data_IF_475400262271
#
_entry.id   IF_475400262271
#
_cell.length_a   1.000
_cell.length_b   1.000
_cell.length_c   1.000
_cell.angle_alpha   90.00
_cell.angle_beta   90.00
_cell.angle_gamma   90.00
#
_symmetry.space_group_name_H-M   'P 1'
#
loop_
_entity.id
_entity.type
_entity.pdbx_description
1 polymer ?
#
# COMPACT_ATOMS: atom_id res chain seq x y z
N UNK A 1 12.31 -22.62 -30.32
CA UNK A 1 13.00 -20.63 -30.60
C UNK A 1 11.38 -20.23 -30.86
N UNK A 2 10.19 -20.05 -30.05
CA UNK A 2 9.26 -18.82 -30.08
C UNK A 2 9.92 -17.93 -29.82
N UNK A 3 9.77 -16.81 -31.06
CA UNK A 3 10.58 -15.63 -30.78
C UNK A 3 10.03 -14.73 -29.79
N UNK A 4 10.81 -13.79 -29.42
CA UNK A 4 11.09 -12.72 -28.18
C UNK A 4 9.63 -11.82 -28.58
N UNK A 5 9.31 -11.56 -30.22
CA UNK A 5 8.54 -10.66 -30.32
C UNK A 5 7.47 -10.84 -30.11
N UNK A 6 7.18 -12.46 -30.08
CA UNK A 6 5.84 -13.07 -29.54
C UNK A 6 5.64 -12.95 -27.85
N UNK A 7 6.81 -12.69 -27.30
CA UNK A 7 6.24 -12.45 -25.81
C UNK A 7 6.22 -10.94 -25.52
N UNK A 8 7.04 -9.99 -26.38
CA UNK A 8 6.21 -8.54 -26.29
C UNK A 8 5.49 -8.12 -26.27
N UNK A 9 4.94 -8.60 -27.87
CA UNK A 9 3.13 -8.78 -28.05
C UNK A 9 2.32 -8.89 -27.46
N UNK A 10 2.78 -10.48 -26.48
CA UNK A 10 1.74 -10.52 -25.64
C UNK A 10 1.45 -9.99 -24.37
N UNK A 11 2.90 -9.63 -23.87
CA UNK A 11 2.89 -8.40 -22.56
C UNK A 11 1.79 -7.03 -22.99
N UNK A 12 2.06 -6.55 -23.83
CA UNK A 12 1.64 -5.79 -24.82
C UNK A 12 0.03 -5.89 -24.98
N UNK A 13 -0.22 -6.53 -25.76
CA UNK A 13 -2.11 -7.33 -25.52
C UNK A 13 -2.41 -7.52 -24.05
N UNK A 14 -2.14 -8.07 -23.52
CA UNK A 14 -2.62 -8.29 -22.06
C UNK A 14 -2.70 -6.64 -21.41
N UNK A 15 -2.04 -5.67 -21.17
CA UNK A 15 -1.90 -4.67 -21.31
C UNK A 15 -3.16 -3.76 -21.58
N UNK A 16 -3.31 -4.15 -22.76
CA UNK A 16 -4.38 -3.17 -23.63
C UNK A 16 -5.37 -3.42 -23.46
N UNK A 17 -5.50 -5.34 -22.93
CA UNK A 17 -6.73 -5.56 -22.41
C UNK A 17 -7.19 -4.80 -20.94
N UNK A 18 -6.26 -5.16 -19.87
CA UNK A 18 -6.57 -4.84 -18.82
C UNK A 18 -6.71 -3.39 -18.76
N UNK A 19 -6.04 -2.41 -19.15
CA UNK A 19 -6.43 -0.79 -19.51
C UNK A 19 -7.57 -0.12 -20.31
N UNK A 20 -7.76 -0.97 -21.30
CA UNK A 20 -8.87 -0.28 -21.93
C UNK A 20 -9.04 0.57 -22.61
N UNK A 21 -7.91 1.16 -23.02
CA UNK A 21 -7.34 3.20 -23.57
C UNK A 21 -8.51 3.80 -24.11
N UNK A 22 -9.02 2.81 -24.91
CA UNK A 22 -10.22 3.44 -25.27
C UNK A 22 -11.58 3.83 -24.53
N UNK A 23 -11.77 3.24 -23.63
CA UNK A 23 -13.37 3.60 -22.60
C UNK A 23 -13.16 4.44 -21.91
N UNK A 24 -14.11 5.30 -21.62
CA UNK A 24 -14.33 6.51 -21.01
C UNK A 24 -14.70 5.79 -19.63
N UNK A 25 -14.34 6.80 -18.60
CA UNK A 25 -14.59 5.99 -17.53
C UNK A 25 -15.54 7.48 -16.68
N UNK A 26 -16.38 7.51 -15.68
CA UNK A 26 -17.00 8.78 -14.96
C UNK A 26 -16.13 9.49 -13.93
N UNK A 27 -16.06 10.42 -14.20
CA UNK A 27 -14.54 11.42 -13.30
C UNK A 27 -15.49 11.80 -11.51
N UNK A 28 -16.81 11.32 -11.84
CA UNK A 28 -17.61 11.39 -10.66
C UNK A 28 -16.97 10.96 -9.49
N UNK A 29 -16.67 11.74 -8.11
CA UNK A 29 -16.16 11.24 -6.63
C UNK A 29 -17.48 10.74 -6.63
N UNK A 30 -17.48 9.19 -5.88
CA UNK A 30 -18.88 8.29 -5.49
C UNK A 30 -18.28 8.04 -4.29
N UNK A 31 -18.93 7.92 -3.40
CA UNK A 31 -19.23 7.87 -1.79
C UNK A 31 -19.11 6.69 -1.48
N UNK A 32 -17.73 6.09 -0.23
CA UNK A 32 -17.66 4.75 0.06
C UNK A 32 -17.78 4.25 0.92
N UNK A 33 -18.04 2.84 1.84
CA UNK A 33 -18.59 2.29 2.90
C UNK A 33 -16.93 2.71 4.05
N UNK A 34 -16.15 3.72 3.63
CA UNK A 34 -15.00 4.18 4.41
C UNK A 34 -15.57 5.29 5.18
N UNK A 35 -14.68 5.61 6.22
CA UNK A 35 -14.67 6.90 6.76
C UNK A 35 -13.12 7.63 7.04
N UNK A 36 -12.81 8.79 6.61
CA UNK A 36 -11.64 9.38 6.63
C UNK A 36 -11.35 9.44 8.05
N UNK A 37 -9.85 8.56 8.34
CA UNK A 37 -9.04 8.45 9.50
C UNK A 37 -9.07 9.35 10.58
N UNK A 38 -8.92 10.64 9.88
CA UNK A 38 -9.24 12.11 10.43
C UNK A 38 -10.21 12.61 11.27
N UNK A 39 -11.02 12.84 10.36
CA UNK A 39 -12.44 13.73 10.86
C UNK A 39 -13.70 13.11 10.86
N UNK A 40 -13.74 11.46 10.45
CA UNK A 40 -14.73 10.48 10.58
C UNK A 40 -15.43 10.34 9.77
N UNK A 41 -15.21 11.83 8.57
CA UNK A 41 -16.38 12.03 6.99
C UNK A 41 -16.24 10.35 6.47
N UNK A 42 -17.38 10.63 5.54
CA UNK A 42 -17.45 9.82 4.52
C UNK A 42 -15.87 9.96 3.65
N UNK A 43 -15.74 8.78 3.32
CA UNK A 43 -14.53 8.77 1.91
C UNK A 43 -14.62 8.66 0.52
N UNK A 44 -14.74 9.46 0.11
CA UNK A 44 -14.87 8.81 -1.25
C UNK A 44 -13.56 8.68 -2.41
N UNK A 45 -14.58 7.87 -3.24
CA UNK A 45 -13.81 7.46 -4.42
C UNK A 45 -13.61 8.11 -5.99
N UNK A 46 -12.92 8.35 -6.65
CA UNK A 46 -12.32 8.90 -7.71
C UNK A 46 -11.45 8.19 -8.52
N UNK A 47 -11.75 7.77 -9.75
CA UNK A 47 -10.87 7.16 -11.10
C UNK A 47 -10.45 8.47 -12.16
N UNK A 48 -9.14 8.68 -12.45
CA UNK A 48 -8.67 9.36 -13.07
C UNK A 48 -7.09 8.86 -13.81
N UNK A 49 -6.98 8.73 -14.83
CA UNK A 49 -5.95 8.49 -15.61
C UNK A 49 -5.41 7.21 -15.22
N UNK A 50 -6.09 6.06 -15.16
CA UNK A 50 -5.51 4.70 -14.39
C UNK A 50 -5.29 4.70 -13.29
N UNK A 51 -6.17 5.88 -12.13
CA UNK A 51 -5.55 5.42 -10.79
C UNK A 51 -6.87 5.57 -9.84
N UNK A 52 -6.97 4.35 -9.30
CA UNK A 52 -7.95 4.93 -8.01
C UNK A 52 -7.62 5.39 -6.51
N UNK A 53 -8.14 6.65 -7.09
CA UNK A 53 -7.90 7.84 -5.33
C UNK A 53 -8.97 7.58 -4.06
N UNK A 54 -9.23 7.22 -3.39
CA UNK A 54 -9.71 6.96 -2.19
C UNK A 54 -9.29 8.08 -1.43
N UNK A 55 -10.38 9.53 -1.10
CA UNK A 55 -9.90 10.54 -0.38
C UNK A 55 -11.24 10.97 0.52
N UNK A 56 -10.83 12.21 1.71
CA UNK A 56 -11.63 12.72 1.81
C UNK A 56 -12.42 14.24 1.38
N UNK A 57 -13.66 14.53 1.53
CA UNK A 57 -13.82 15.90 0.97
C UNK A 57 -14.16 17.33 1.51
N UNK A 58 -14.24 16.36 3.19
CA UNK A 58 -14.42 17.19 4.49
C UNK A 58 -13.42 17.79 4.98
N UNK A 59 -12.33 17.21 4.79
CA UNK A 59 -10.98 17.87 5.43
C UNK A 59 -9.38 17.41 4.26
N UNK A 60 -8.90 18.02 4.60
CA UNK A 60 -7.48 18.37 3.86
C UNK A 60 -6.29 17.56 4.81
N UNK A 61 -6.63 17.00 6.41
CA UNK A 61 -5.51 16.21 7.15
C UNK A 61 -5.24 15.31 6.54
N UNK A 62 -6.21 14.27 5.75
CA UNK A 62 -5.48 12.77 5.51
C UNK A 62 -5.12 13.11 3.87
N UNK A 63 -4.10 12.46 3.56
CA UNK A 63 -3.27 12.61 1.88
C UNK A 63 -3.84 11.55 1.06
N UNK A 64 -5.01 10.70 1.83
CA UNK A 64 -5.90 9.71 0.71
C UNK A 64 -4.84 8.39 0.40
N UNK A 65 -5.37 7.78 -0.21
CA UNK A 65 -4.86 6.47 -0.86
C UNK A 65 -4.83 6.89 -2.57
N UNK A 66 -3.85 6.35 -3.34
CA UNK A 66 -3.90 6.24 -4.92
C UNK A 66 -3.15 5.56 -5.27
N UNK A 67 -3.39 4.87 -6.41
CA UNK A 67 -3.27 3.50 -7.06
C UNK A 67 -3.35 3.31 -7.86
N UNK A 68 -2.49 2.77 -8.94
CA UNK A 68 -2.98 2.69 -10.47
C UNK A 68 -3.88 0.64 -10.56
N UNK A 69 -4.88 1.03 -11.10
CA UNK A 69 -6.08 -0.17 -11.13
C UNK A 69 -6.33 -0.45 -12.54
N UNK A 70 -5.90 -1.08 -13.24
CA UNK A 70 -6.78 -1.30 -14.38
C UNK A 70 -8.23 -1.42 -14.82
N UNK A 71 -8.74 -0.50 -15.77
CA UNK A 71 -10.26 -0.34 -15.89
C UNK A 71 -10.73 -2.08 -16.21
N UNK A 72 -9.95 -2.72 -16.25
CA UNK A 72 -10.64 -4.35 -16.38
C UNK A 72 -10.59 -4.69 -15.12
N UNK A 73 -10.42 -4.37 -13.82
CA UNK A 73 -10.43 -4.72 -12.05
C UNK A 73 -11.58 -4.19 -11.49
N UNK A 74 -12.57 -3.14 -12.58
CA UNK A 74 -13.97 -2.92 -12.55
C UNK A 74 -15.17 -3.76 -13.00
N UNK A 75 -14.76 -4.61 -13.27
CA UNK A 75 -15.62 -5.43 -14.27
C UNK A 75 -16.52 -6.47 -13.00
N UNK A 76 -17.80 -6.21 -13.17
CA UNK A 76 -18.70 -6.73 -11.54
C UNK A 76 -18.15 -6.38 -10.30
N UNK A 77 -17.66 -5.20 -10.48
CA UNK A 77 -17.37 -4.58 -8.81
C UNK A 77 -17.84 -3.18 -8.29
N UNK A 78 -18.62 -3.33 -7.48
CA UNK A 78 -19.03 -2.04 -6.96
C UNK A 78 -18.18 -1.30 -6.79
N UNK A 79 -18.51 0.14 -6.03
CA UNK A 79 -17.27 1.20 -5.73
C UNK A 79 -16.37 0.64 -4.31
N UNK A 80 -16.83 0.25 -3.58
CA UNK A 80 -16.30 -0.48 -2.30
C UNK A 80 -15.02 -1.30 -2.88
N UNK A 81 -16.23 -2.46 -3.65
CA UNK A 81 -15.06 -3.52 -3.93
C UNK A 81 -13.97 -3.08 -4.67
N UNK A 82 -14.23 -1.93 -5.80
CA UNK A 82 -12.93 -1.77 -6.25
C UNK A 82 -11.99 -1.03 -5.28
N UNK A 83 -12.34 -0.08 -4.12
CA UNK A 83 -11.31 0.67 -3.09
C UNK A 83 -10.60 -0.38 -2.90
N UNK A 84 -11.31 -1.68 -1.93
CA UNK A 84 -10.40 -3.19 -1.83
C UNK A 84 -9.71 -3.55 -1.78
N UNK A 85 -10.15 -3.68 -3.73
CA UNK A 85 -9.47 -4.80 -4.73
C UNK A 85 -8.03 -3.53 -5.11
N UNK A 86 -7.81 -2.41 -4.90
CA UNK A 86 -7.11 -1.25 -5.12
C UNK A 86 -6.09 -1.90 -3.90
N UNK A 87 -6.99 -0.95 -2.99
CA UNK A 87 -6.03 -1.23 -1.66
C UNK A 87 -5.11 -2.89 -1.32
N UNK A 88 -5.71 -3.73 -1.84
CA UNK A 88 -5.31 -5.14 -1.66
C UNK A 88 -4.45 -5.14 -2.40
N UNK A 89 -4.14 -5.06 -3.78
CA UNK A 89 -3.28 -4.79 -4.91
C UNK A 89 -2.14 -4.21 -4.39
N UNK A 90 -2.27 -2.88 -4.30
CA UNK A 90 -1.10 -1.87 -3.71
C UNK A 90 -0.44 -2.65 -2.44
N UNK A 91 -1.18 -3.27 -1.17
CA UNK A 91 -0.72 -3.60 -0.47
C UNK A 91 0.57 -5.05 -0.80
N UNK A 92 0.24 -5.72 -1.85
CA UNK A 92 0.97 -7.21 -2.33
C UNK A 92 2.03 -6.07 -3.59
N UNK A 93 1.56 -5.00 -3.92
CA UNK A 93 2.67 -4.31 -4.91
C UNK A 93 3.64 -4.06 -4.04
N UNK A 94 3.59 -3.27 -3.03
CA UNK A 94 4.53 -2.22 -1.36
C UNK A 94 5.28 -4.01 -1.00
N UNK A 95 4.20 -5.18 -0.91
CA UNK A 95 5.51 -6.59 -0.03
C UNK A 95 6.53 -6.38 -0.80
N UNK A 96 5.98 -6.98 -2.15
CA UNK A 96 7.05 -7.48 -2.91
C UNK A 96 8.05 -6.32 -3.77
N UNK A 97 7.78 -5.43 -3.28
CA UNK A 97 9.31 -3.81 -4.08
C UNK A 97 10.01 -3.95 -2.31
N UNK A 98 8.80 -3.98 -1.42
CA UNK A 98 10.06 -4.20 -0.12
C UNK A 98 11.28 -5.20 -0.61
N UNK A 99 10.49 -6.43 -1.02
CA UNK A 99 11.71 -7.63 -0.41
C UNK A 99 12.67 -7.33 -1.88
N UNK A 100 12.88 -6.61 -2.34
CA UNK A 100 14.09 -6.25 -3.30
C UNK A 100 13.42 -6.27 -4.65
N UNK A 101 12.38 -6.87 -5.30
CA UNK A 101 11.47 -6.88 -6.57
C UNK A 101 10.60 -5.97 -7.20
N UNK A 102 10.83 -5.10 -8.03
CA UNK A 102 9.92 -4.54 -8.62
C UNK A 102 8.81 -5.00 -9.33
N UNK A 103 6.91 -4.99 -8.75
CA UNK A 103 5.67 -5.43 -9.24
C UNK A 103 5.97 -5.37 -10.35
N UNK A 104 6.49 -4.90 -11.52
CA UNK A 104 6.08 -4.49 -12.51
C UNK A 104 6.94 -4.71 -13.72
N UNK A 105 8.27 -4.49 -13.55
CA UNK A 105 9.64 -5.00 -14.64
C UNK A 105 10.31 -6.21 -13.88
N UNK A 106 10.21 -6.52 -12.41
CA UNK A 106 10.77 -7.41 -12.10
C UNK A 106 12.89 -7.13 -11.52
N UNK A 107 12.76 -6.06 -12.25
CA UNK A 107 13.67 -4.75 -11.49
C UNK A 107 13.94 -5.47 -10.02
N UNK A 108 15.28 -4.76 -9.51
CA UNK A 108 15.93 -4.43 -8.17
C UNK A 108 14.92 -3.01 -7.57
N UNK A 109 14.78 -3.40 -6.40
CA UNK A 109 14.17 -1.91 -5.91
C UNK A 109 15.28 -1.64 -4.46
N UNK A 110 15.50 -0.02 -4.26
CA UNK A 110 15.72 0.73 -3.09
C UNK A 110 14.70 0.89 -2.47
N UNK A 111 14.72 0.77 -0.77
CA UNK A 111 13.89 1.03 0.41
C UNK A 111 15.02 2.01 1.21
N UNK A 112 13.91 3.68 1.60
CA UNK A 112 14.49 4.47 2.09
C UNK A 112 13.29 4.85 3.10
N UNK A 113 13.96 4.31 4.69
CA UNK A 113 13.32 4.94 5.70
C UNK A 113 13.40 6.69 6.20
N UNK A 114 12.63 7.35 5.65
CA UNK A 114 12.23 8.74 6.16
C UNK A 114 11.47 9.07 7.48
N UNK A 115 12.59 9.18 8.41
CA UNK A 115 11.80 9.68 9.72
C UNK A 115 11.77 11.28 9.87
N UNK A 116 10.71 11.74 9.88
CA UNK A 116 10.39 13.29 9.72
C UNK A 116 9.62 13.39 10.73
N UNK A 117 9.57 14.98 10.98
CA UNK A 117 8.88 15.11 12.25
C UNK A 117 7.33 15.47 12.22
N UNK A 118 6.51 15.38 11.02
CA UNK A 118 5.54 15.18 10.41
C UNK A 118 4.56 13.45 10.27
N UNK A 119 5.17 13.39 9.24
CA UNK A 119 5.19 11.92 9.30
C UNK A 119 5.98 10.88 8.81
N UNK A 120 6.41 9.45 9.50
CA UNK A 120 7.21 8.75 8.63
C UNK A 120 6.69 8.28 7.39
N UNK A 121 7.61 8.10 6.38
CA UNK A 121 7.73 7.14 4.89
C UNK A 121 8.71 6.27 4.69
N UNK A 122 8.16 5.45 4.30
CA UNK A 122 9.02 4.45 3.44
C UNK A 122 8.53 4.38 2.09
N UNK A 123 10.00 5.04 1.13
CA UNK A 123 10.19 5.60 -0.08
C UNK A 123 10.61 4.16 -1.03
N UNK A 124 9.96 3.59 -1.87
CA UNK A 124 10.14 2.15 -2.19
C UNK A 124 10.57 2.76 -3.96
N UNK A 125 11.55 2.47 -4.40
CA UNK A 125 12.21 2.93 -5.90
C UNK A 125 12.17 1.88 -6.89
N UNK A 126 12.20 1.63 -7.64
CA UNK A 126 12.81 0.93 -8.55
C UNK A 126 13.85 0.99 -9.56
N UNK A 127 15.03 0.53 -9.67
CA UNK A 127 16.11 1.14 -10.00
C UNK A 127 16.30 0.64 -11.69
N UNK A 128 15.26 0.68 -12.29
CA UNK A 128 14.97 0.12 -13.94
C UNK A 128 13.93 0.90 -14.40
N UNK A 129 12.74 1.01 -13.58
CA UNK A 129 11.52 1.17 -14.54
C UNK A 129 11.23 2.81 -13.52
N UNK A 130 10.14 3.30 -13.92
CA UNK A 130 9.19 4.33 -13.32
C UNK A 130 8.49 4.26 -11.89
N UNK A 131 8.92 2.85 -11.68
CA UNK A 131 8.04 2.64 -10.42
C UNK A 131 8.80 3.29 -9.01
N UNK A 132 7.86 4.12 -8.23
CA UNK A 132 7.79 4.83 -6.90
C UNK A 132 6.64 4.29 -6.46
N UNK A 133 7.19 4.70 -4.88
CA UNK A 133 5.86 4.61 -4.11
C UNK A 133 6.26 4.66 -2.70
N UNK A 134 5.45 5.72 -2.19
CA UNK A 134 5.76 6.28 -0.41
C UNK A 134 4.54 5.43 -0.01
N UNK A 135 4.80 5.57 1.09
CA UNK A 135 3.85 4.40 2.31
C UNK A 135 4.23 4.70 3.74
N UNK A 136 3.38 4.56 4.69
CA UNK A 136 3.78 4.55 5.97
C UNK A 136 4.38 3.21 6.37
N UNK A 137 5.47 3.31 7.30
CA UNK A 137 6.31 1.82 7.59
C UNK A 137 5.47 0.90 7.98
N UNK A 138 4.12 0.57 8.53
CA UNK A 138 3.21 -0.48 8.54
C UNK A 138 2.87 -1.24 7.47
N UNK A 139 2.47 -0.09 6.48
CA UNK A 139 2.29 -0.40 5.05
C UNK A 139 2.81 -1.64 4.42
N UNK A 140 4.20 -1.28 4.55
CA UNK A 140 5.12 -1.80 4.15
C UNK A 140 5.29 -3.48 4.30
N UNK A 141 5.13 -3.22 5.67
CA UNK A 141 5.28 -4.52 6.67
C UNK A 141 4.58 -5.76 6.79
N UNK A 142 2.96 -5.37 6.84
CA UNK A 142 1.70 -6.25 6.52
C UNK A 142 1.70 -7.35 5.64
N UNK A 143 3.29 -7.40 4.28
CA UNK A 143 3.09 -8.83 4.08
C UNK A 143 4.03 -9.84 4.60
N UNK A 144 5.06 -8.81 5.64
CA UNK A 144 5.88 -9.78 6.56
C UNK A 144 5.00 -10.95 7.46
N UNK A 145 5.57 -12.20 7.39
CA UNK A 145 4.40 -13.07 7.89
C UNK A 145 4.44 -13.01 9.60
N UNK A 146 6.23 -12.57 10.21
CA UNK A 146 5.94 -12.34 11.37
C UNK A 146 4.90 -11.28 11.62
N UNK A 147 5.20 -10.14 10.99
CA UNK A 147 4.00 -8.66 11.37
C UNK A 147 2.49 -9.01 11.03
N UNK A 148 2.42 -10.03 9.96
CA UNK A 148 0.91 -10.14 9.52
C UNK A 148 0.50 -11.28 11.16
N UNK A 149 1.01 -12.13 11.62
CA UNK A 149 0.76 -13.10 12.79
C UNK A 149 0.60 -11.95 13.98
N UNK A 150 1.63 -11.57 14.22
CA UNK A 150 1.15 -10.08 15.67
C UNK A 150 -0.14 -9.05 15.03
N UNK A 151 -0.27 -9.09 14.14
CA UNK A 151 -1.12 -8.09 13.67
C UNK A 151 -2.31 -8.92 14.05
N UNK A 152 -2.59 -9.89 13.14
CA UNK A 152 -3.92 -10.87 13.82
C UNK A 152 -4.03 -11.48 14.98
N UNK A 153 -3.01 -11.76 16.23
CA UNK A 153 -3.17 -11.55 17.41
C UNK A 153 -3.37 -10.36 18.24
N UNK A 154 -3.59 -9.33 18.00
CA UNK A 154 -3.92 -7.97 18.35
C UNK A 154 -5.36 -7.42 17.82
N UNK A 155 -5.84 -8.49 17.03
CA UNK A 155 -7.28 -8.11 16.11
C UNK A 155 -7.15 -7.31 15.31
N UNK A 156 -6.29 -6.32 14.78
CA UNK A 156 -5.62 -5.68 13.61
C UNK A 156 -5.88 -6.30 12.46
N UNK A 157 -7.30 -6.11 11.69
CA UNK A 157 -7.62 -6.76 10.39
C UNK A 157 -6.35 -6.76 9.19
N UNK A 158 -6.63 -7.88 8.68
CA UNK A 158 -5.59 -7.86 7.63
C UNK A 158 -5.60 -7.55 6.71
N UNK A 159 -7.04 -7.85 6.09
CA UNK A 159 -7.48 -7.51 5.09
C UNK A 159 -7.61 -6.08 4.55
N UNK A 160 -8.19 -5.33 6.07
CA UNK A 160 -8.94 -3.84 5.73
C UNK A 160 -7.53 -2.92 4.85
N UNK A 161 -8.14 -2.02 4.00
CA UNK A 161 -7.34 -0.58 3.62
C UNK A 161 -6.52 -0.28 4.46
N UNK A 162 -5.67 -0.09 3.68
CA UNK A 162 -4.68 0.39 4.64
C UNK A 162 -5.00 2.26 5.65
N UNK A 163 -6.11 2.64 5.04
CA UNK A 163 -6.54 3.87 5.88
C UNK A 163 -7.61 3.76 6.95
N UNK A 164 -7.90 1.96 6.78
CA UNK A 164 -8.76 1.53 8.29
C UNK A 164 -7.33 0.76 9.14
N UNK A 165 -6.69 0.96 8.97
CA UNK A 165 -5.38 0.55 10.27
C UNK A 165 -5.12 1.40 10.94
N UNK A 166 -4.81 1.21 12.20
CA UNK A 166 -4.12 1.81 13.51
C UNK A 166 -3.22 2.40 12.48
N UNK A 167 -2.62 3.62 12.80
CA UNK A 167 -0.89 4.36 12.54
C UNK A 167 -0.39 3.75 13.71
N UNK A 168 0.66 3.19 13.29
CA UNK A 168 1.56 3.07 14.44
C UNK A 168 2.39 4.47 15.23
N UNK A 169 2.42 4.10 16.06
CA UNK A 169 3.42 4.77 17.06
C UNK A 169 4.93 4.76 16.73
N UNK A 170 5.78 5.16 16.02
CA UNK A 170 6.92 5.57 15.48
C UNK A 170 8.27 5.75 16.70
N UNK A 171 9.19 4.81 17.10
CA UNK A 171 10.31 5.70 18.43
C UNK A 171 11.60 4.88 17.55
N UNK A 172 12.62 6.08 17.38
CA UNK A 172 13.57 5.22 17.34
C UNK A 172 14.74 5.09 18.15
N UNK A 173 14.93 3.95 17.69
CA UNK A 173 15.56 3.13 18.97
C UNK A 173 17.42 3.34 19.12
N UNK A 174 17.46 3.27 17.93
CA UNK A 174 19.05 3.46 17.53
C UNK A 174 19.23 4.41 15.67
N UNK A 175 20.51 5.03 16.14
CA UNK A 175 20.51 6.09 14.81
C UNK A 175 21.91 5.14 13.67
N UNK A 176 22.24 4.50 15.04
CA UNK A 176 23.58 3.75 14.34
C UNK A 176 24.02 2.05 15.06
N UNK A 177 23.48 1.15 14.80
CA UNK A 177 22.99 1.37 13.21
C UNK A 177 21.67 1.63 13.89
N UNK A 178 20.63 2.01 12.43
CA UNK A 178 19.27 2.70 12.20
C UNK A 178 18.44 1.59 13.48
N UNK A 179 17.99 1.64 14.15
CA UNK A 179 16.64 0.15 14.80
C UNK A 179 15.00 1.63 14.89
N UNK A 180 14.35 1.11 13.76
CA UNK A 180 13.09 1.89 14.75
C UNK A 180 11.82 0.73 14.74
N UNK A 181 11.35 1.56 16.00
CA UNK A 181 10.39 -0.04 17.05
C UNK A 181 8.75 0.65 16.38
N UNK A 182 8.13 0.31 16.01
CA UNK A 182 6.50 0.71 15.27
C UNK A 182 5.75 -0.29 16.36
N UNK A 183 5.06 0.64 17.01
CA UNK A 183 4.00 0.23 18.41
C UNK A 183 2.54 0.14 17.43
N UNK A 184 1.97 -1.11 17.53
CA UNK A 184 0.32 -0.78 16.77
C UNK A 184 -0.62 -1.67 18.02
N UNK A 185 -1.16 -0.70 18.37
CA UNK A 185 -2.59 -0.93 19.47
C UNK A 185 -3.44 -1.56 18.17
N UNK A 186 -4.48 -2.73 19.20
CA UNK A 186 -5.39 -3.28 18.73
C UNK A 186 -6.67 -3.79 19.98
N UNK A 187 -7.18 -4.21 19.47
CA UNK A 187 -8.56 -4.70 20.30
C UNK A 187 -7.86 -5.98 21.48
N UNK A 188 -7.12 -6.66 20.68
CA UNK A 188 -6.40 -8.01 21.67
C UNK A 188 -5.06 -7.88 21.97
N UNK A 189 -4.72 -6.92 22.08
CA UNK A 189 -3.21 -6.14 22.71
C UNK A 189 -2.52 -5.29 21.88
N UNK A 190 -1.21 -4.75 22.49
CA UNK A 190 -0.09 -4.17 21.67
C UNK A 190 0.72 -5.21 21.49
N UNK A 191 1.22 -4.99 19.54
CA UNK A 191 2.20 -5.41 19.57
C UNK A 191 3.60 -3.80 18.93
N UNK A 192 4.69 -4.61 19.18
CA UNK A 192 5.63 -3.78 18.70
C UNK A 192 6.75 -4.72 18.03
N UNK A 193 6.82 -3.83 16.77
CA UNK A 193 7.60 -4.52 15.53
C UNK A 193 8.88 -3.24 15.27
N UNK A 194 10.25 -4.01 15.51
CA UNK A 194 11.35 -3.45 15.37
C UNK A 194 12.05 -3.68 13.71
N UNK A 195 12.42 -2.78 13.01
CA UNK A 195 13.07 -2.78 12.15
C UNK A 195 14.07 -1.56 11.90
N UNK A 196 15.26 -2.44 10.91
CA UNK A 196 16.35 -1.76 10.74
C UNK A 196 16.45 -0.39 9.56
N UNK A 197 17.16 -0.09 9.05
CA UNK A 197 17.15 1.44 7.84
C UNK A 197 16.84 0.99 6.56
N UNK A 198 16.90 -0.47 6.13
CA UNK A 198 16.20 -1.26 4.83
C UNK A 198 15.12 -1.75 5.26
N UNK A 199 14.15 -1.76 6.48
CA UNK A 199 12.93 -1.94 6.73
C UNK A 199 12.90 -3.51 7.15
N UNK A 200 14.38 -3.95 7.39
CA UNK A 200 14.21 -5.57 7.21
C UNK A 200 13.98 -5.82 8.74
N UNK A 201 12.49 -6.79 9.25
CA UNK A 201 11.86 -7.21 10.55
C UNK A 201 13.59 -7.61 11.07
N UNK A 202 13.63 -7.03 12.56
CA UNK A 202 14.23 -7.68 13.70
C UNK A 202 13.60 -8.41 14.75
N UNK A 203 12.90 -7.73 15.52
CA UNK A 203 11.82 -8.45 16.28
C UNK A 203 10.43 -8.05 16.05
N UNK A 204 9.63 -8.89 16.87
CA UNK A 204 8.04 -8.70 16.74
C UNK A 204 7.83 -9.49 18.00
N UNK A 205 7.15 -8.45 19.03
CA UNK A 205 6.70 -8.82 20.43
C UNK A 205 5.32 -8.70 20.22
N UNK A 206 4.31 -9.06 21.16
CA UNK A 206 3.25 -8.51 21.10
C UNK A 206 2.37 -8.97 22.94
N UNK A 207 2.07 -7.80 23.56
CA UNK A 207 1.58 -7.94 24.99
C UNK A 207 0.00 -7.91 24.77
N UNK A 208 -0.26 -8.48 25.41
CA UNK A 208 -2.03 -9.45 25.46
C UNK A 208 -2.64 -8.39 26.98
#
# INVERSE_FOLDING_TARGET
MAPTASRSATALYRAVLAHRPTEGFPSESTPIDSACPRCGDRAVLRYERGFVTVACSACEEWPGFTYPFPKHGFAERNVDAVAEATARRARHHVGLARTGQCPFCAGTTTVDLRLEDETDIVEISCDTCTFLVGVEPLVALRQDGRVAAALADIDVGLERPDWEVPTPTTRVESTEPIRVALTVAGDGGTATIVVDGSLSVRSVDVDR
#
